data_IF_079733365572
#
_entry.id   IF_079733365572
#
_cell.length_a   1.000
_cell.length_b   1.000
_cell.length_c   1.000
_cell.angle_alpha   90.00
_cell.angle_beta   90.00
_cell.angle_gamma   90.00
#
_symmetry.space_group_name_H-M   'P 1'
#
loop_
_entity.id
_entity.type
_entity.pdbx_description
1 polymer ?
#
# COMPACT_ATOMS: atom_id res chain seq x y z
N UNK A 1 -0.34 3.86 -15.27
CA UNK A 1 0.47 2.92 -15.35
C UNK A 1 0.16 2.19 -13.75
N UNK A 2 0.91 1.47 -13.26
CA UNK A 2 0.72 0.72 -11.89
C UNK A 2 2.05 1.59 -11.01
N UNK A 3 2.26 1.07 -9.84
CA UNK A 3 3.75 1.16 -9.19
C UNK A 3 3.57 0.37 -7.94
N UNK A 4 4.80 -0.52 -7.71
CA UNK A 4 5.33 -1.54 -6.31
C UNK A 4 7.50 -0.66 -6.35
N UNK A 5 7.92 -1.90 -5.17
CA UNK A 5 8.92 -2.07 -4.99
C UNK A 5 9.56 -3.18 -4.36
N UNK A 6 10.64 -3.80 -4.46
CA UNK A 6 11.32 -4.96 -3.96
C UNK A 6 12.32 -5.41 -3.02
N UNK A 7 12.28 -6.30 -2.64
CA UNK A 7 13.93 -6.53 -1.99
C UNK A 7 13.42 -7.97 -1.16
N UNK A 8 14.62 -8.80 -0.79
CA UNK A 8 14.95 -10.20 -0.62
C UNK A 8 15.66 -10.74 0.69
N UNK A 9 15.23 -11.06 1.84
CA UNK A 9 16.54 -12.63 2.77
C UNK A 9 15.07 -14.07 2.98
N UNK A 10 16.57 -14.52 3.52
CA UNK A 10 15.79 -16.18 4.11
C UNK A 10 16.42 -16.46 5.69
N UNK A 11 15.37 -17.11 6.17
CA UNK A 11 15.74 -18.71 7.28
C UNK A 11 14.59 -19.10 7.84
N UNK A 12 14.98 -20.11 8.69
CA UNK A 12 13.72 -21.46 9.01
C UNK A 12 12.91 -21.16 10.23
N UNK A 13 11.57 -21.30 9.98
CA UNK A 13 10.60 -21.96 10.53
C UNK A 13 10.61 -21.76 12.60
N UNK A 14 10.06 -20.21 13.02
CA UNK A 14 8.58 -20.67 12.46
C UNK A 14 8.11 -19.65 11.60
N UNK A 15 6.82 -20.10 11.34
CA UNK A 15 6.13 -18.90 10.09
C UNK A 15 5.34 -17.91 11.23
N UNK A 16 6.92 -17.05 11.35
CA UNK A 16 6.54 -15.43 11.96
C UNK A 16 5.84 -15.10 10.90
N UNK A 17 4.47 -14.28 11.39
CA UNK A 17 3.69 -12.95 10.84
C UNK A 17 4.20 -11.70 11.30
N UNK A 18 4.44 -11.16 10.13
CA UNK A 18 4.36 -9.35 10.03
C UNK A 18 2.90 -9.31 10.28
N UNK A 19 2.55 -8.34 10.79
CA UNK A 19 0.87 -8.33 11.55
C UNK A 19 0.86 -6.39 11.14
N UNK A 20 -0.27 -5.81 11.00
CA UNK A 20 -0.26 -4.75 10.78
C UNK A 20 -1.70 -4.37 10.55
N UNK A 21 -1.88 -2.94 10.44
CA UNK A 21 -3.52 -2.43 9.44
C UNK A 21 -3.21 -1.76 8.43
N UNK A 22 -4.09 -1.73 6.99
CA UNK A 22 -4.17 -0.95 6.40
C UNK A 22 -5.40 -0.56 5.70
N UNK A 23 -5.05 0.41 5.05
CA UNK A 23 -6.88 1.00 4.43
C UNK A 23 -6.21 1.79 3.12
N UNK A 24 -7.46 2.31 2.66
CA UNK A 24 -7.28 2.87 1.20
C UNK A 24 -8.71 3.50 1.01
N UNK A 25 -8.52 4.66 0.44
CA UNK A 25 -9.55 5.32 -0.07
C UNK A 25 -10.24 5.38 -1.69
N UNK A 26 -10.88 4.40 -2.40
CA UNK A 26 -12.49 3.80 -1.62
C UNK A 26 -11.72 1.96 -1.13
N UNK A 27 -11.53 1.38 -2.08
CA UNK A 27 -11.47 -0.08 -2.57
C UNK A 27 -10.20 -0.46 -2.71
N UNK A 28 -9.89 -1.27 -1.41
CA UNK A 28 -8.62 -1.40 -1.24
C UNK A 28 -8.40 -3.02 -1.40
N UNK A 29 -7.09 -3.41 -2.38
CA UNK A 29 -6.59 -4.98 -2.41
C UNK A 29 -4.93 -4.85 -2.01
N UNK A 30 -4.70 -6.02 -0.56
CA UNK A 30 -3.49 -6.02 -0.21
C UNK A 30 -2.53 -6.87 -0.79
N UNK A 31 -1.57 -7.47 -1.37
CA UNK A 31 -1.08 -8.42 -1.65
C UNK A 31 0.77 -8.32 -1.00
N UNK A 32 0.85 -9.39 -1.06
CA UNK A 32 2.21 -10.34 -0.49
C UNK A 32 3.02 -11.15 -1.54
N UNK A 33 3.81 -11.05 -2.37
CA UNK A 33 4.77 -11.84 -2.84
C UNK A 33 3.90 -12.54 -4.23
N UNK A 34 2.68 -11.47 -4.69
CA UNK A 34 1.72 -11.66 -5.88
C UNK A 34 0.14 -12.41 -5.16
N UNK A 35 -0.02 -12.76 -4.03
CA UNK A 35 -1.08 -13.59 -3.10
C UNK A 35 -1.66 -12.41 -2.61
N UNK A 36 -3.39 -12.51 -2.47
CA UNK A 36 -4.23 -11.73 -2.30
C UNK A 36 -4.05 -12.01 -0.47
N UNK A 37 -3.80 -11.30 0.54
CA UNK A 37 -4.25 -10.87 1.80
C UNK A 37 -5.41 -10.70 2.74
N UNK A 38 -5.61 -9.63 1.75
CA UNK A 38 -6.82 -8.75 2.40
C UNK A 38 -7.57 -7.60 1.47
N UNK A 39 -8.94 -7.63 1.16
CA UNK A 39 -9.49 -6.73 0.30
C UNK A 39 -10.98 -6.12 1.45
N UNK A 40 -10.49 -4.94 0.74
CA UNK A 40 -12.04 -4.38 1.65
C UNK A 40 -12.71 -3.00 0.25
N UNK A 41 -13.96 -3.10 0.41
CA UNK A 41 -14.68 -2.00 -0.16
C UNK A 41 -15.43 -0.81 0.96
N UNK A 42 -14.82 -0.70 2.09
CA UNK A 42 -15.18 0.28 3.17
C UNK A 42 -14.17 0.74 3.70
N UNK A 43 -13.96 2.40 3.25
CA UNK A 43 -12.04 3.07 3.51
C UNK A 43 -12.91 3.44 4.60
N UNK A 44 -14.11 3.22 5.60
CA UNK A 44 -14.05 3.80 6.72
C UNK A 44 -13.41 2.57 7.64
N UNK A 45 -12.71 1.34 6.89
CA UNK A 45 -12.70 0.05 7.92
C UNK A 45 -10.74 0.29 7.33
N UNK A 46 -10.39 -0.25 8.76
CA UNK A 46 -8.85 -1.06 8.35
C UNK A 46 -8.98 -2.15 8.30
N UNK A 47 -8.54 -2.88 7.26
CA UNK A 47 -8.41 -4.41 6.98
C UNK A 47 -6.94 -4.59 8.01
N UNK A 48 -7.14 -5.78 8.96
CA UNK A 48 -6.11 -6.56 9.17
C UNK A 48 -5.12 -6.85 8.40
N UNK A 49 -4.08 -7.08 8.13
CA UNK A 49 -2.80 -7.76 7.49
C UNK A 49 -2.07 -8.28 8.56
N UNK A 50 -1.45 -9.76 8.19
CA UNK A 50 -1.19 -10.85 8.67
C UNK A 50 -0.22 -11.64 7.27
N UNK A 51 1.34 -11.27 6.82
CA UNK A 51 1.82 -11.75 5.87
C UNK A 51 3.01 -12.77 6.73
N UNK A 52 3.58 -13.46 5.19
CA UNK A 52 5.07 -13.88 6.11
C UNK A 52 6.01 -13.59 6.51
N UNK A 53 6.79 -13.56 6.81
CA UNK A 53 7.77 -12.62 7.41
C UNK A 53 8.98 -12.90 6.56
N UNK A 54 9.08 -13.81 5.49
CA UNK A 54 9.71 -13.86 4.21
C UNK A 54 9.47 -13.06 3.31
N UNK A 55 8.21 -12.68 3.26
CA UNK A 55 8.08 -11.66 2.23
C UNK A 55 8.76 -10.41 1.62
N UNK A 56 9.24 -10.67 0.41
CA UNK A 56 9.21 -9.91 -0.84
C UNK A 56 9.32 -8.45 -1.13
N UNK A 57 8.10 -8.69 -1.80
CA UNK A 57 7.34 -7.68 -2.04
C UNK A 57 5.97 -7.66 -1.41
N UNK A 58 5.59 -6.24 -1.29
CA UNK A 58 4.08 -5.91 -0.80
C UNK A 58 3.89 -4.44 -1.57
N UNK A 59 2.39 -5.17 -1.79
CA UNK A 59 1.86 -4.04 -2.93
C UNK A 59 0.24 -3.96 -2.82
N UNK A 60 -0.22 -2.44 -2.90
CA UNK A 60 -1.58 -2.28 -2.79
C UNK A 60 -1.98 -1.68 -4.09
N UNK A 61 -3.04 -2.01 -4.20
CA UNK A 61 -4.32 -1.69 -5.09
C UNK A 61 -5.12 -1.01 -4.19
N UNK A 62 -5.55 0.43 -4.90
CA UNK A 62 -6.06 1.31 -4.46
C UNK A 62 -7.27 1.54 -5.47
N UNK A 63 -8.32 1.89 -5.47
CA UNK A 63 -9.79 2.50 -6.48
C UNK A 63 -10.38 3.20 -5.83
N UNK A 64 -9.88 4.29 -5.93
CA UNK A 64 -10.75 5.74 -5.90
C UNK A 64 -11.96 5.64 -7.20
N UNK A 65 -12.99 6.13 -5.93
CA UNK A 65 -14.90 6.50 -6.85
C UNK A 65 -14.89 7.66 -7.09
N UNK A 66 -14.51 8.23 -6.27
CA UNK A 66 -13.90 9.65 -6.64
C UNK A 66 -14.31 10.48 -5.26
N UNK A 67 -13.16 10.94 -5.01
CA UNK A 67 -13.29 12.48 -3.84
C UNK A 67 -11.60 12.79 -3.77
N UNK A 68 -11.43 12.12 -2.51
CA UNK A 68 -9.68 12.53 -2.07
C UNK A 68 -9.60 10.75 -2.20
N UNK A 69 -8.04 10.92 -2.77
CA UNK A 69 -8.04 9.09 -2.52
C UNK A 69 -6.39 9.11 -1.89
N UNK A 70 -6.24 8.15 -1.22
CA UNK A 70 -5.33 7.49 -0.25
C UNK A 70 -4.81 6.58 -0.25
N UNK A 71 -4.04 5.82 0.37
CA UNK A 71 -3.56 4.60 1.04
C UNK A 71 -2.63 4.72 2.70
N UNK A 72 -3.41 4.13 3.36
CA UNK A 72 -2.45 4.05 4.53
C UNK A 72 -2.29 2.55 5.17
N UNK A 73 -1.16 2.43 5.72
CA UNK A 73 -0.97 1.21 6.26
C UNK A 73 0.85 1.69 7.61
N UNK A 74 0.40 0.61 8.39
CA UNK A 74 1.42 0.34 9.24
C UNK A 74 1.76 -0.85 9.76
N UNK A 75 2.55 -1.44 9.53
CA UNK A 75 2.96 -3.31 9.88
C UNK A 75 4.12 -3.17 11.45
N UNK A 76 4.49 -4.11 12.11
CA UNK A 76 4.99 -4.30 13.34
C UNK A 76 6.43 -4.42 13.35
N UNK A 77 6.66 -5.08 12.32
CA UNK A 77 8.46 -4.83 11.73
C UNK A 77 8.71 -3.58 11.48
N UNK A 78 8.16 -2.71 11.68
CA UNK A 78 8.06 -1.00 10.79
C UNK A 78 8.06 -0.31 10.07
N UNK A 79 7.69 -1.55 9.00
CA UNK A 79 6.98 -1.15 7.30
C UNK A 79 5.35 -0.07 7.44
N UNK A 80 6.07 0.94 6.67
CA UNK A 80 4.78 1.88 6.60
C UNK A 80 4.63 2.52 5.57
N UNK A 81 3.84 3.24 4.75
CA UNK A 81 3.32 4.10 4.05
C UNK A 81 4.02 5.32 4.45
N UNK A 82 4.69 6.20 3.46
CA UNK A 82 5.77 6.74 3.28
C UNK A 82 6.35 7.06 1.89
N UNK A 83 7.09 8.53 1.88
CA UNK A 83 7.54 8.69 0.32
C UNK A 83 8.36 7.77 -0.35
N UNK A 84 8.77 6.94 0.02
CA UNK A 84 9.66 5.60 -0.33
C UNK A 84 9.37 4.42 -1.23
N UNK A 85 7.95 4.73 -0.34
CA UNK A 85 6.88 3.93 -2.10
C UNK A 85 7.17 4.62 -3.14
N UNK A 86 6.38 3.73 -4.30
CA UNK A 86 5.96 4.22 -5.66
C UNK A 86 4.50 3.94 -5.72
N UNK A 87 3.75 5.20 -6.16
CA UNK A 87 2.30 4.98 -6.10
C UNK A 87 1.99 5.31 -8.18
N UNK A 88 0.83 5.07 -8.40
CA UNK A 88 0.40 5.16 -9.48
C UNK A 88 -1.36 5.13 -9.60
N UNK A 89 -2.01 5.33 -10.79
CA UNK A 89 -3.41 5.02 -11.06
C UNK A 89 -4.35 4.32 -12.14
N UNK A 90 -3.42 2.95 -12.63
CA UNK A 90 -4.30 1.90 -13.65
C UNK A 90 -3.54 1.22 -13.00
N UNK A 91 -3.26 -0.17 -14.53
CA UNK A 91 -2.76 -1.40 -14.53
C UNK A 91 -1.38 -1.59 -15.06
N UNK A 92 -0.31 -2.49 -14.78
CA UNK A 92 0.62 -3.20 -15.66
C UNK A 92 0.68 -5.50 -15.12
N UNK A 93 0.54 -5.94 -16.12
CA UNK A 93 0.61 -7.24 -15.37
C UNK A 93 1.94 -8.12 -14.89
N UNK A 94 1.39 -8.35 -13.83
CA UNK A 94 2.37 -8.52 -12.64
C UNK A 94 3.07 -7.68 -11.91
N UNK A 95 2.47 -6.86 -11.73
CA UNK A 95 3.29 -5.46 -11.06
C UNK A 95 3.42 -5.96 -9.29
N UNK A 96 2.36 -6.85 -9.54
CA UNK A 96 2.72 -7.46 -7.54
C UNK A 96 3.19 -8.30 -7.49
N UNK A 97 4.01 -9.11 -8.63
CA UNK A 97 5.00 -10.19 -7.96
C UNK A 97 6.56 -9.94 -7.73
N UNK A 98 7.02 -11.04 -7.22
CA UNK A 98 8.40 -10.89 -7.03
C UNK A 98 9.16 -10.68 -8.26
N UNK A 99 10.33 -9.88 -8.60
CA UNK A 99 11.26 -9.41 -9.49
C UNK A 99 10.66 -8.63 -10.61
N UNK A 100 9.22 -7.97 -10.34
CA UNK A 100 8.94 -6.46 -11.44
C UNK A 100 9.71 -5.70 -11.50
N UNK A 101 9.94 -4.64 -12.32
CA UNK A 101 11.07 -3.94 -12.42
C UNK A 101 9.97 -2.48 -12.37
N UNK A 102 10.34 -1.87 -11.05
CA UNK A 102 9.25 -0.53 -10.64
C UNK A 102 10.86 0.19 -10.57
N UNK A 103 11.93 0.35 -12.02
CA UNK A 103 12.89 1.50 -11.41
C UNK A 103 12.31 2.57 -12.66
N UNK A 104 11.34 2.72 -13.27
CA UNK A 104 10.79 3.44 -14.38
C UNK A 104 9.69 4.36 -13.69
N UNK A 105 9.15 3.78 -12.24
CA UNK A 105 8.20 4.21 -11.72
C UNK A 105 8.57 5.26 -10.63
N UNK A 106 7.79 6.27 -10.40
CA UNK A 106 7.59 7.56 -9.25
C UNK A 106 7.57 7.46 -8.41
N UNK A 107 8.09 8.06 -7.13
CA UNK A 107 7.68 8.21 -6.01
C UNK A 107 6.41 8.52 -5.18
N UNK A 108 5.82 8.52 -4.58
CA UNK A 108 4.33 8.44 -3.79
C UNK A 108 4.71 9.67 -3.47
N UNK A 109 3.70 10.66 -2.87
CA UNK A 109 2.92 12.25 -2.56
C UNK A 109 2.53 11.47 -1.15
N UNK A 110 2.77 12.64 -0.17
CA UNK A 110 2.10 12.33 1.11
C UNK A 110 0.77 13.15 0.85
N UNK A 111 -0.19 12.52 1.19
CA UNK A 111 -1.79 13.89 1.22
C UNK A 111 -1.64 14.19 2.76
N UNK A 112 -2.79 15.12 2.59
CA UNK A 112 -2.74 16.17 3.75
C UNK A 112 -3.71 15.24 5.24
N UNK A 113 -3.27 14.42 6.21
CA UNK A 113 -3.92 13.88 6.95
C UNK A 113 -5.31 14.57 7.71
N UNK A 114 -5.43 15.67 7.29
CA UNK A 114 -7.00 16.50 8.21
C UNK A 114 -8.10 15.78 6.95
N UNK A 115 -7.39 15.92 5.93
CA UNK A 115 -8.32 15.22 4.80
C UNK A 115 -9.46 13.54 5.25
N UNK A 116 -8.76 13.26 5.86
CA UNK A 116 -9.30 11.76 6.56
C UNK A 116 -9.89 12.12 8.08
N UNK A 117 -9.85 12.94 8.69
CA UNK A 117 -10.09 13.56 9.76
C UNK A 117 -9.85 12.53 11.07
N UNK A 118 -10.54 11.64 11.57
CA UNK A 118 -10.53 9.94 12.31
C UNK A 118 -10.11 9.04 11.78
N UNK A 119 -10.52 9.05 10.33
CA UNK A 119 -10.64 7.52 9.61
C UNK A 119 -8.87 7.01 10.02
N UNK A 120 -8.39 5.85 9.65
CA UNK A 120 -7.53 5.05 10.26
C UNK A 120 -6.43 6.01 11.69
N UNK A 121 -7.19 6.26 12.47
CA UNK A 121 -6.87 7.47 13.77
C UNK A 121 -6.09 6.59 14.56
N UNK A 122 -5.98 4.71 14.37
CA UNK A 122 -5.01 3.91 15.10
C UNK A 122 -3.56 4.23 14.53
N UNK A 123 -3.61 4.50 13.70
CA UNK A 123 -2.54 4.56 12.43
C UNK A 123 -1.90 6.14 12.31
N UNK A 124 -2.21 7.03 12.73
CA UNK A 124 -1.79 8.29 13.14
C UNK A 124 -0.49 8.38 13.99
N UNK A 125 0.59 9.46 13.47
CA UNK A 125 1.89 9.54 13.65
C UNK A 125 2.68 7.97 13.36
N UNK A 126 2.08 7.06 12.92
CA UNK A 126 2.52 5.77 12.50
C UNK A 126 2.98 5.70 11.34
N UNK A 127 2.03 6.21 10.32
CA UNK A 127 2.07 6.45 8.40
C UNK A 127 1.44 7.57 8.06
N UNK A 128 2.22 7.36 6.39
CA UNK A 128 1.71 9.35 6.36
C UNK A 128 0.82 8.14 5.28
N UNK A 129 -1.03 9.47 4.81
CA UNK A 129 -0.74 9.31 3.76
C UNK A 129 -0.84 9.33 2.88
N UNK A 130 -0.28 8.16 1.74
CA UNK A 130 0.51 8.39 0.31
C UNK A 130 -1.02 8.42 -0.98
N UNK A 131 -0.82 8.62 -1.81
CA UNK A 131 -1.23 8.34 -3.42
C UNK A 131 0.09 8.57 -4.48
N UNK A 132 -0.75 8.40 -5.56
CA UNK A 132 -0.16 8.44 -6.86
C UNK A 132 0.04 9.93 -6.94
N UNK A 133 1.28 10.21 -7.55
CA UNK A 133 1.82 11.58 -7.97
C UNK A 133 1.21 12.03 -8.65
N UNK A 134 0.48 13.47 -8.10
CA UNK A 134 -0.39 14.16 -9.58
C UNK A 134 0.20 14.87 -10.65
N UNK A 135 0.54 13.78 -11.55
CA UNK A 135 0.90 14.40 -13.28
C UNK A 135 -0.09 15.32 -13.31
N UNK A 136 0.09 16.31 -14.08
CA UNK A 136 -0.60 17.22 -15.02
C UNK A 136 -1.15 16.58 -15.65
N UNK A 137 -2.65 16.61 -16.21
CA UNK A 137 -2.86 15.77 -17.04
C UNK A 137 -3.81 14.10 -16.72
N UNK A 138 -3.43 13.94 -15.26
CA UNK A 138 -4.33 12.70 -14.51
C UNK A 138 -5.55 12.88 -14.51
N UNK A 139 -6.30 13.43 -14.68
CA UNK A 139 -8.00 13.27 -14.95
C UNK A 139 -8.22 12.42 -15.74
N UNK A 140 -8.72 11.46 -15.74
CA UNK A 140 -10.15 10.70 -16.36
C UNK A 140 -11.32 9.91 -15.66
#
# INVERSE_FOLDING_TARGET
MQRVLTKTVLFFIAVSFIRGNATCDDEMSFYADGVLYAQSDDWNALSAISIPCDTTVMAIKCQDKGGIAGIKAALDNGIKTNISWKCSNTFESGWNQIGFNDSAWSFAVIQDEASWRSHAASLVGKADWIWTCACPGGKT
#
